data_IF_712057120367
#
_entry.id   IF_712057120367
#
_cell.length_a   1.000
_cell.length_b   1.000
_cell.length_c   1.000
_cell.angle_alpha   90.00
_cell.angle_beta   90.00
_cell.angle_gamma   90.00
#
_symmetry.space_group_name_H-M   'P 1'
#
loop_
_entity.id
_entity.type
_entity.pdbx_description
1 polymer ?
#
# COMPACT_ATOMS: atom_id res chain seq x y z
N UNK A 1 -21.69 8.01 -6.05
CA UNK A 1 -20.44 7.12 -5.71
C UNK A 1 -19.62 7.01 -6.79
N UNK A 2 -18.58 7.92 -6.26
CA UNK A 2 -17.70 7.81 -7.63
C UNK A 2 -16.41 7.01 -7.54
N UNK A 3 -16.29 6.23 -8.08
CA UNK A 3 -15.36 4.87 -8.63
C UNK A 3 -13.76 5.34 -9.23
N UNK A 4 -13.81 6.90 -9.39
CA UNK A 4 -12.47 7.39 -10.38
C UNK A 4 -10.99 7.69 -9.40
N UNK A 5 -10.37 7.54 -9.34
CA UNK A 5 -8.93 8.09 -9.03
C UNK A 5 -9.20 9.78 -9.57
N UNK A 6 -10.06 10.54 -8.74
CA UNK A 6 -9.85 12.04 -9.19
C UNK A 6 -9.03 12.89 -8.52
N UNK A 7 -7.95 13.51 -9.19
CA UNK A 7 -7.01 14.35 -8.53
C UNK A 7 -7.58 15.49 -7.87
N UNK A 8 -8.84 16.18 -7.73
CA UNK A 8 -9.99 16.79 -7.30
C UNK A 8 -9.65 16.25 -5.85
N UNK A 9 -10.27 15.40 -5.56
CA UNK A 9 -9.88 14.29 -4.21
C UNK A 9 -8.90 14.09 -3.65
N UNK A 10 -7.72 14.45 -4.04
CA UNK A 10 -6.57 13.98 -3.62
C UNK A 10 -5.87 12.26 -3.85
N UNK A 11 -7.33 11.87 -4.92
CA UNK A 11 -6.39 10.53 -5.21
C UNK A 11 -5.65 10.46 -6.77
N UNK A 12 -4.63 9.42 -6.61
CA UNK A 12 -4.43 9.60 -7.79
C UNK A 12 -4.09 7.69 -8.08
N UNK A 13 -4.43 7.65 -9.45
CA UNK A 13 -4.29 6.28 -10.32
C UNK A 13 -2.46 5.60 -9.92
N UNK A 14 -2.40 4.87 -9.16
CA UNK A 14 -0.79 4.54 -9.07
C UNK A 14 -1.16 3.08 -9.23
N UNK A 15 0.11 2.47 -10.08
CA UNK A 15 0.13 0.97 -10.48
C UNK A 15 1.05 0.77 -9.23
N UNK A 16 1.10 -0.77 -9.23
CA UNK A 16 1.85 -2.17 -8.99
C UNK A 16 3.66 -1.72 -9.58
N UNK A 17 4.50 -2.42 -8.51
CA UNK A 17 6.00 -2.15 -9.33
C UNK A 17 6.18 -3.23 -10.52
N UNK A 18 5.55 -3.90 -11.19
CA UNK A 18 5.00 -4.98 -11.67
C UNK A 18 3.96 -4.14 -12.96
N UNK A 19 3.02 -3.33 -12.96
CA UNK A 19 2.21 -2.48 -13.71
C UNK A 19 1.21 -3.47 -14.32
N UNK A 20 1.02 -4.32 -13.35
CA UNK A 20 -0.61 -5.27 -13.63
C UNK A 20 -1.43 -5.02 -12.71
N UNK A 21 -1.34 -4.02 -11.63
CA UNK A 21 -2.44 -3.78 -10.78
C UNK A 21 -2.60 -1.99 -10.55
N UNK A 22 -3.31 -2.10 -10.75
CA UNK A 22 -3.49 -0.36 -10.53
C UNK A 22 -4.97 -0.35 -9.19
N UNK A 23 -4.34 0.90 -8.08
CA UNK A 23 -5.39 1.43 -7.21
C UNK A 23 -5.79 3.23 -7.37
N UNK A 24 -6.44 3.94 -6.50
CA UNK A 24 -6.58 5.07 -6.24
C UNK A 24 -5.59 5.45 -5.06
N UNK A 25 -4.69 6.09 -4.70
CA UNK A 25 -3.57 6.07 -3.68
C UNK A 25 -3.54 7.68 -3.26
N UNK A 26 -3.57 8.32 -2.02
CA UNK A 26 -3.47 10.13 -2.01
C UNK A 26 -1.96 10.12 -2.15
N UNK A 27 -1.83 11.48 -2.62
CA UNK A 27 -0.61 11.94 -3.08
C UNK A 27 0.67 11.28 -2.46
N UNK A 28 1.47 11.35 -2.89
CA UNK A 28 2.71 10.87 -2.57
C UNK A 28 2.66 9.15 -1.47
N UNK A 29 1.98 8.43 -1.85
CA UNK A 29 1.90 6.94 -1.47
C UNK A 29 1.57 6.47 -2.94
N UNK A 30 2.60 5.20 -2.55
CA UNK A 30 2.77 4.07 -4.22
C UNK A 30 1.99 2.99 -3.81
N UNK A 31 1.58 1.97 -5.06
CA UNK A 31 0.71 0.75 -4.46
C UNK A 31 2.05 -0.24 -4.47
N UNK A 32 2.21 -0.33 -2.92
CA UNK A 32 3.18 -1.53 -2.39
C UNK A 32 2.07 -3.13 -1.84
N UNK A 33 2.88 -4.01 -1.31
CA UNK A 33 2.75 -5.38 -1.66
C UNK A 33 2.53 -6.51 -3.13
N UNK A 34 2.56 -7.52 -2.36
CA UNK A 34 2.81 -8.91 -4.02
C UNK A 34 0.98 -9.10 -3.58
N UNK A 35 0.84 -9.80 -4.85
CA UNK A 35 -0.53 -10.52 -4.80
C UNK A 35 -1.24 -11.36 -3.57
N UNK A 36 -0.09 -12.17 -2.74
CA UNK A 36 -0.49 -13.55 -1.95
C UNK A 36 -1.05 -12.39 -0.70
N UNK A 37 0.09 -11.35 -0.46
CA UNK A 37 -0.36 -10.70 0.42
C UNK A 37 -1.55 -9.53 0.73
N UNK A 38 -2.18 -9.09 -0.79
CA UNK A 38 -2.66 -8.05 -0.65
C UNK A 38 -2.05 -6.79 -0.74
N UNK A 39 -2.92 -5.40 -1.76
CA UNK A 39 -2.21 -4.57 -1.93
C UNK A 39 -2.72 -3.18 -1.40
N UNK A 40 -1.73 -2.03 -0.90
CA UNK A 40 -2.08 -1.42 -0.02
C UNK A 40 -1.10 -0.12 -0.61
N UNK A 41 -2.14 1.10 -0.15
CA UNK A 41 -0.63 2.28 -0.58
C UNK A 41 -0.38 2.82 0.39
N UNK A 42 0.70 2.61 0.40
CA UNK A 42 1.54 2.99 1.28
C UNK A 42 2.98 3.97 0.92
N UNK A 43 2.34 4.99 2.65
CA UNK A 43 3.61 6.25 2.25
C UNK A 43 5.08 6.01 1.54
N UNK A 44 5.62 7.35 1.12
CA UNK A 44 7.26 6.96 0.90
C UNK A 44 8.22 6.39 2.27
N UNK A 45 9.07 5.22 1.28
CA UNK A 45 9.58 4.65 2.09
C UNK A 45 9.60 3.78 3.33
N UNK A 46 7.59 3.43 3.06
CA UNK A 46 7.01 2.27 3.57
C UNK A 46 6.92 0.87 2.60
N UNK A 47 6.53 -0.07 2.92
CA UNK A 47 6.28 -1.51 2.60
C UNK A 47 4.93 -1.86 2.91
N UNK A 48 4.24 -3.13 2.92
CA UNK A 48 3.73 -3.72 2.97
C UNK A 48 4.63 -4.84 3.91
N UNK A 49 4.31 -5.24 5.60
CA UNK A 49 5.05 -6.05 6.01
C UNK A 49 4.15 -6.71 7.00
N UNK A 50 4.06 -7.70 7.35
CA UNK A 50 3.80 -8.60 8.31
C UNK A 50 3.62 -10.10 7.85
N UNK A 51 2.26 -10.59 8.69
CA UNK A 51 1.59 -12.39 7.44
C UNK A 51 0.40 -12.26 8.03
N UNK A 52 0.37 -13.92 7.82
CA UNK A 52 -0.79 -14.14 7.43
C UNK A 52 -1.99 -13.92 9.15
N UNK A 53 -0.69 -14.70 9.77
CA UNK A 53 -1.07 -14.59 11.50
C UNK A 53 -1.16 -13.58 12.02
N UNK A 54 -0.31 -12.47 12.18
CA UNK A 54 -0.54 -11.33 12.63
C UNK A 54 -1.55 -9.80 11.58
N UNK A 55 -1.43 -10.27 10.32
CA UNK A 55 -1.83 -9.00 9.34
C UNK A 55 -0.93 -8.43 8.81
N UNK A 56 -1.23 -7.93 8.09
CA UNK A 56 -0.73 -6.48 6.57
C UNK A 56 -0.29 -5.71 7.43
N UNK A 57 0.41 -4.44 7.31
CA UNK A 57 0.29 -3.10 7.84
C UNK A 57 1.67 -2.49 6.90
N UNK A 58 1.37 -1.53 6.27
CA UNK A 58 2.28 -0.61 5.50
C UNK A 58 3.25 -0.01 6.53
N UNK A 59 4.74 -0.50 6.89
CA UNK A 59 6.03 -0.67 8.30
C UNK A 59 6.73 0.33 7.11
N UNK A 60 7.75 1.23 7.61
CA UNK A 60 9.38 1.63 7.21
C UNK A 60 9.83 0.43 6.64
N UNK A 61 10.56 0.82 5.48
CA UNK A 61 11.10 0.05 4.74
C UNK A 61 12.18 -0.46 5.81
N UNK A 62 12.59 -2.29 5.13
CA UNK A 62 13.40 -2.74 6.26
C UNK A 62 12.60 -3.49 8.02
N UNK A 63 11.60 -3.06 8.34
CA UNK A 63 10.89 -3.21 9.19
C UNK A 63 9.70 -4.48 8.94
N UNK A 64 9.29 -5.37 10.19
CA UNK A 64 8.20 -6.32 10.06
C UNK A 64 7.51 -6.13 11.05
N UNK A 65 5.52 -6.03 10.91
CA UNK A 65 4.39 -5.82 11.41
C UNK A 65 4.32 -7.48 12.37
N UNK A 66 4.66 -6.76 13.62
CA UNK A 66 4.53 -8.22 14.43
C UNK A 66 2.85 -8.23 15.19
N UNK A 67 1.77 -7.47 14.49
CA UNK A 67 0.59 -7.01 14.86
C UNK A 67 0.27 -6.39 15.83
N UNK A 68 1.17 -5.73 16.09
CA UNK A 68 1.01 -4.01 17.13
C UNK A 68 2.11 -3.26 16.18
N UNK A 69 3.25 -3.76 16.51
CA UNK A 69 4.33 -2.58 16.12
C UNK A 69 4.96 -2.99 14.35
N UNK A 70 5.47 -2.12 13.76
CA UNK A 70 6.13 -2.50 12.77
C UNK A 70 8.26 -2.62 13.82
N UNK A 71 8.64 -3.16 13.41
CA UNK A 71 10.43 -3.42 14.44
C UNK A 71 11.29 -3.85 12.99
#
# INVERSE_FOLDING_TARGET
>A
MKFTCDPNDGYYLVTSADNKYAACCSLAQSLKGPKDTGFACCGGGHDIAGNREVGFLCCPEGQDFDGRLCK
#
